data_IF_816970829664
#
_entry.id   IF_816970829664
#
_cell.length_a   1.000
_cell.length_b   1.000
_cell.length_c   1.000
_cell.angle_alpha   90.00
_cell.angle_beta   90.00
_cell.angle_gamma   90.00
#
_symmetry.space_group_name_H-M   'P 1'
#
loop_
_entity.id
_entity.type
_entity.pdbx_description
1 polymer ?
#
# COMPACT_ATOMS: atom_id res chain seq x y z
N UNK A 1 -17.77 32.74 22.66
CA UNK A 1 -18.27 31.37 23.43
C UNK A 1 -18.03 29.81 23.05
N UNK A 2 -16.84 29.89 23.77
CA UNK A 2 -16.21 28.66 23.76
C UNK A 2 -16.58 27.33 24.12
N UNK A 3 -17.22 26.72 22.81
CA UNK A 3 -17.36 25.37 23.27
C UNK A 3 -16.29 24.39 23.99
N UNK A 4 -16.38 24.36 25.06
CA UNK A 4 -15.61 22.88 25.56
C UNK A 4 -15.76 21.49 24.86
N UNK A 5 -14.87 21.55 23.90
CA UNK A 5 -15.20 20.02 23.55
C UNK A 5 -14.40 18.60 24.13
N UNK A 6 -15.96 18.63 25.10
CA UNK A 6 -15.96 16.95 26.02
C UNK A 6 -14.84 16.08 25.43
N UNK A 7 -13.20 15.60 25.95
CA UNK A 7 -12.64 14.76 24.96
C UNK A 7 -13.37 13.36 25.45
N UNK A 8 -12.92 12.75 24.57
CA UNK A 8 -14.02 11.60 24.55
C UNK A 8 -13.04 10.79 25.34
N UNK A 9 -12.81 10.46 26.56
CA UNK A 9 -11.83 9.62 28.00
C UNK A 9 -11.87 8.37 27.04
N UNK A 10 -11.09 7.51 26.28
CA UNK A 10 -11.21 6.24 26.06
C UNK A 10 -10.54 5.44 27.49
N UNK A 11 -12.13 4.56 27.57
CA UNK A 11 -11.54 3.96 28.93
C UNK A 11 -10.06 2.93 28.72
N UNK A 12 -9.49 3.04 29.92
CA UNK A 12 -7.98 2.38 29.50
C UNK A 12 -8.13 0.92 29.26
N UNK A 13 -8.70 0.15 29.32
CA UNK A 13 -9.21 -1.36 29.11
C UNK A 13 -9.27 -1.18 27.50
N UNK A 14 -9.70 0.02 27.09
CA UNK A 14 -10.10 -0.68 25.77
C UNK A 14 -8.86 0.17 25.02
N UNK A 15 -8.31 0.96 25.04
CA UNK A 15 -6.86 1.12 24.59
C UNK A 15 -6.01 0.08 24.76
N UNK A 16 -5.85 -0.91 25.70
CA UNK A 16 -5.10 -1.80 25.94
C UNK A 16 -5.65 -2.74 24.98
N UNK A 17 -6.93 -3.14 25.07
CA UNK A 17 -7.22 -4.52 23.87
C UNK A 17 -6.65 -3.53 22.63
N UNK A 18 -7.08 -2.84 22.00
CA UNK A 18 -7.15 -2.20 20.50
C UNK A 18 -5.19 -2.34 20.84
N UNK A 19 -4.58 -1.94 21.68
CA UNK A 19 -2.85 -2.28 21.20
C UNK A 19 -2.33 -3.47 21.14
N UNK A 20 -3.50 -4.44 21.86
CA UNK A 20 -2.61 -5.88 21.89
C UNK A 20 -3.29 -6.72 20.46
N UNK A 21 -4.33 -6.12 20.11
CA UNK A 21 -4.99 -6.61 18.85
C UNK A 21 -4.02 -6.25 17.79
N UNK A 22 -3.32 -4.81 17.52
CA UNK A 22 -2.43 -4.45 16.72
C UNK A 22 -0.70 -5.66 17.08
N UNK A 23 -0.59 -6.22 18.06
CA UNK A 23 0.37 -6.81 18.27
C UNK A 23 0.51 -7.86 18.11
N UNK A 24 -0.73 -8.83 17.74
CA UNK A 24 -1.33 -10.06 17.63
C UNK A 24 -1.64 -9.87 15.83
N UNK A 25 -1.88 -9.00 15.39
CA UNK A 25 -1.99 -8.81 13.85
C UNK A 25 -0.17 -8.42 13.22
N UNK A 26 0.36 -7.74 13.96
CA UNK A 26 1.81 -7.15 13.55
C UNK A 26 2.17 -8.99 13.53
N UNK A 27 2.71 -9.77 14.29
CA UNK A 27 2.66 -11.37 14.87
C UNK A 27 2.68 -11.84 13.78
N UNK A 28 1.12 -11.98 13.71
CA UNK A 28 0.31 -12.60 12.12
C UNK A 28 1.13 -12.12 10.85
N UNK A 29 1.70 -11.17 10.65
CA UNK A 29 2.09 -10.63 9.22
C UNK A 29 3.53 -11.15 9.63
N UNK A 30 4.29 -11.09 10.62
CA UNK A 30 5.68 -11.34 10.62
C UNK A 30 6.06 -13.04 10.35
N UNK A 31 5.06 -13.42 11.20
CA UNK A 31 5.25 -14.72 10.92
C UNK A 31 4.76 -15.34 9.72
N UNK A 32 3.71 -14.98 8.99
CA UNK A 32 3.71 -15.27 7.42
C UNK A 32 4.44 -14.92 6.69
N UNK A 33 5.13 -13.55 6.92
CA UNK A 33 6.46 -13.54 5.87
C UNK A 33 7.63 -14.15 6.35
N UNK A 34 7.84 -14.69 7.50
CA UNK A 34 8.72 -15.70 8.27
C UNK A 34 8.46 -17.20 7.11
N UNK A 35 7.54 -17.64 7.30
CA UNK A 35 7.04 -18.58 6.92
C UNK A 35 7.32 -18.65 5.42
N UNK A 36 6.82 -17.98 4.96
CA UNK A 36 6.63 -17.66 3.33
C UNK A 36 8.68 -17.75 2.68
N UNK A 37 8.75 -16.93 3.71
CA UNK A 37 10.51 -16.10 2.51
C UNK A 37 11.87 -16.78 3.56
N UNK A 38 11.93 -17.29 4.40
CA UNK A 38 12.77 -17.33 5.34
C UNK A 38 13.32 -18.34 5.71
N UNK A 39 12.16 -19.41 5.58
CA UNK A 39 12.42 -21.22 5.67
C UNK A 39 11.26 -22.07 4.68
N UNK A 40 11.57 -23.21 5.46
CA UNK A 40 10.58 -24.13 4.23
C UNK A 40 10.65 -25.80 5.27
N UNK A 41 10.91 -24.96 6.65
CA UNK A 41 10.88 -26.64 7.87
C UNK A 41 9.58 -26.12 7.82
N UNK A 42 8.80 -25.71 8.07
CA UNK A 42 7.05 -25.23 8.58
C UNK A 42 6.01 -24.76 7.28
N UNK A 43 4.74 -25.75 7.56
CA UNK A 43 4.08 -25.21 6.48
C UNK A 43 3.69 -23.63 5.99
N UNK A 44 3.37 -22.89 5.38
CA UNK A 44 3.38 -21.77 4.81
C UNK A 44 1.93 -21.33 6.10
N UNK A 45 1.84 -20.52 6.87
CA UNK A 45 1.18 -19.88 7.44
C UNK A 45 0.64 -18.66 6.13
N UNK A 46 -0.74 -19.23 5.68
CA UNK A 46 -1.77 -18.29 5.07
C UNK A 46 -2.42 -17.80 5.89
N UNK A 47 -2.43 -16.29 6.29
CA UNK A 47 -3.03 -15.25 6.44
C UNK A 47 -2.60 -13.90 6.73
N UNK A 48 -1.43 -13.83 6.46
CA UNK A 48 -0.53 -12.41 6.49
C UNK A 48 -1.68 -11.15 5.39
N UNK A 49 -2.14 -11.51 4.57
CA UNK A 49 -3.24 -10.59 4.08
C UNK A 49 -3.86 -10.05 5.03
N UNK A 50 -4.93 -11.72 5.51
CA UNK A 50 -5.91 -10.83 6.12
C UNK A 50 -6.15 -10.35 7.85
N UNK A 51 -4.61 -10.82 8.55
CA UNK A 51 -4.25 -9.82 9.22
C UNK A 51 -4.07 -8.31 8.94
N UNK A 52 -3.63 -8.05 7.48
CA UNK A 52 -3.43 -6.64 7.31
C UNK A 52 -5.11 -6.13 6.64
N UNK A 53 -5.67 -7.07 6.54
CA UNK A 53 -7.29 -6.36 6.53
C UNK A 53 -7.72 -5.91 7.85
N UNK A 54 -7.67 -6.59 8.92
CA UNK A 54 -7.84 -6.26 10.20
C UNK A 54 -6.95 -5.45 10.67
N UNK A 55 -5.65 -4.54 10.52
CA UNK A 55 -5.03 -3.38 10.73
C UNK A 55 -5.90 -2.35 9.66
N UNK A 56 -6.59 -2.60 8.86
CA UNK A 56 -7.51 -1.46 8.19
C UNK A 56 -8.89 -1.31 9.08
N UNK A 57 -9.38 -2.46 9.22
CA UNK A 57 -10.68 -2.51 10.10
C UNK A 57 -9.81 -1.51 11.51
N UNK A 58 -9.15 -2.44 12.57
CA UNK A 58 -8.47 -1.23 13.76
C UNK A 58 -8.49 0.28 13.42
N UNK A 59 -7.94 0.60 12.20
CA UNK A 59 -7.70 1.82 11.77
C UNK A 59 -8.90 2.58 11.73
N UNK A 60 -9.96 2.18 10.73
CA UNK A 60 -11.03 2.69 10.51
C UNK A 60 -12.04 2.98 12.54
N UNK A 61 -12.13 1.91 12.56
CA UNK A 61 -12.43 2.37 13.97
C UNK A 61 -12.17 3.15 14.98
N UNK A 62 -10.69 3.46 15.33
CA UNK A 62 -9.68 4.16 16.02
C UNK A 62 -9.75 5.61 15.44
N UNK A 63 -9.98 5.89 14.36
CA UNK A 63 -10.11 6.89 13.80
C UNK A 63 -11.22 7.72 14.11
N UNK A 64 -12.30 7.12 13.86
CA UNK A 64 -13.72 7.21 14.05
C UNK A 64 -13.90 7.44 15.55
N UNK A 65 -13.81 6.71 16.68
CA UNK A 65 -13.61 6.92 17.60
C UNK A 65 -12.87 8.04 18.05
N UNK A 66 -11.33 8.96 17.82
CA UNK A 66 -10.73 9.80 18.48
C UNK A 66 -11.48 10.89 17.41
N UNK A 67 -12.74 11.28 16.40
CA UNK A 67 -13.45 11.75 15.74
C UNK A 67 -14.65 11.87 15.97
N UNK A 68 -14.99 11.56 17.17
CA UNK A 68 -16.15 11.36 17.26
C UNK A 68 -17.41 12.48 16.43
N UNK A 69 -17.26 13.59 16.79
CA UNK A 69 -17.79 14.44 15.65
C UNK A 69 -17.20 15.87 14.91
N UNK A 70 -18.68 15.80 14.05
CA UNK A 70 -17.64 16.66 13.38
C UNK A 70 -17.61 18.52 13.37
N UNK A 71 -18.59 18.66 14.87
CA UNK A 71 -18.37 20.22 14.95
C UNK A 71 -17.23 20.78 15.54
N UNK A 72 -16.29 21.64 15.12
CA UNK A 72 -15.18 22.22 15.38
C UNK A 72 -14.00 21.34 14.63
N UNK A 73 -14.55 20.77 13.96
CA UNK A 73 -13.63 19.75 13.02
C UNK A 73 -12.11 20.56 12.52
N UNK A 74 -11.07 20.82 12.61
CA UNK A 74 -10.04 21.13 12.23
C UNK A 74 -9.05 19.89 11.09
N UNK A 75 -9.43 20.46 9.61
CA UNK A 75 -8.65 19.69 8.76
C UNK A 75 -7.15 19.76 9.14
N UNK A 76 -6.96 20.72 9.17
CA UNK A 76 -4.85 20.90 9.01
C UNK A 76 -4.20 20.00 10.23
N UNK A 77 -5.03 20.29 11.57
CA UNK A 77 -4.67 19.64 12.68
C UNK A 77 -5.14 18.09 12.90
N UNK A 78 -6.30 17.51 12.10
CA UNK A 78 -6.26 16.06 11.48
C UNK A 78 -5.18 15.85 10.30
N UNK A 79 -4.86 16.91 9.32
CA UNK A 79 -4.02 16.14 8.38
C UNK A 79 -2.47 15.77 9.49
N UNK A 80 -2.16 17.02 10.26
CA UNK A 80 -0.68 16.78 10.75
C UNK A 80 -0.75 15.49 11.94
N UNK A 81 -1.92 15.30 12.51
CA UNK A 81 -1.86 13.94 13.63
C UNK A 81 -1.58 12.50 12.46
N UNK A 82 -2.47 12.67 10.90
CA UNK A 82 -2.05 11.08 10.61
C UNK A 82 -1.13 11.18 9.89
N UNK A 83 -0.70 12.58 9.34
CA UNK A 83 0.84 12.31 8.55
C UNK A 83 1.88 12.03 9.58
N UNK A 84 1.82 12.57 10.64
CA UNK A 84 3.02 12.09 11.84
C UNK A 84 3.09 10.82 11.91
N UNK A 85 1.74 10.19 12.24
CA UNK A 85 1.62 9.12 12.78
C UNK A 85 1.89 8.05 11.58
N UNK A 86 2.22 8.09 10.66
CA UNK A 86 2.58 7.20 9.42
C UNK A 86 3.47 7.68 9.28
N UNK A 87 4.35 8.68 8.83
CA UNK A 87 5.62 8.74 8.44
C UNK A 87 6.47 8.91 10.00
N UNK A 88 6.26 8.95 10.68
CA UNK A 88 7.08 8.45 12.28
C UNK A 88 7.54 6.83 12.04
N UNK A 89 7.02 6.11 11.33
CA UNK A 89 6.78 4.34 10.85
C UNK A 89 7.50 4.39 9.77
N UNK A 90 6.96 4.91 8.86
CA UNK A 90 7.10 4.65 7.63
C UNK A 90 8.45 5.24 6.72
N UNK A 91 9.10 6.37 7.52
CA UNK A 91 10.32 6.95 6.85
C UNK A 91 11.43 6.16 7.65
N UNK A 92 11.75 5.51 9.05
CA UNK A 92 12.54 4.74 9.81
C UNK A 92 13.01 3.35 8.42
N UNK A 93 11.01 3.26 8.55
CA UNK A 93 11.09 1.38 7.66
C UNK A 93 11.82 1.70 6.29
N UNK A 94 11.45 2.78 5.45
CA UNK A 94 12.50 2.89 3.90
C UNK A 94 13.41 3.00 4.20
N UNK A 95 14.40 3.71 5.19
CA UNK A 95 15.77 3.79 5.07
C UNK A 95 16.46 2.58 6.01
N UNK A 96 15.35 2.17 6.62
CA UNK A 96 15.64 0.29 7.33
C UNK A 96 15.80 -0.41 5.85
N UNK A 97 14.92 -0.07 4.78
CA UNK A 97 14.97 -1.30 3.80
C UNK A 97 16.06 -0.89 2.93
N UNK A 98 15.92 0.36 2.73
CA UNK A 98 17.43 0.55 1.50
C UNK A 98 18.92 -0.01 2.47
N UNK A 99 19.31 0.18 3.74
CA UNK A 99 20.52 -0.27 4.76
C UNK A 99 20.20 -1.47 4.51
N UNK A 100 19.13 -2.53 4.27
CA UNK A 100 19.22 -4.22 4.87
C UNK A 100 19.37 -4.05 3.07
N UNK A 101 19.10 -4.14 2.32
CA UNK A 101 19.23 -4.57 0.77
C UNK A 101 20.53 -4.15 0.42
N UNK A 102 21.14 -3.00 0.65
CA UNK A 102 22.34 -2.72 0.49
C UNK A 102 23.65 -3.46 1.57
N UNK A 103 23.26 -4.25 2.58
CA UNK A 103 23.55 -5.15 3.27
C UNK A 103 23.76 -6.34 2.60
N UNK A 104 21.97 -6.90 2.19
CA UNK A 104 22.13 -8.09 1.59
C UNK A 104 22.76 -8.32 0.24
N UNK A 105 22.81 -6.86 -0.74
CA UNK A 105 23.35 -7.80 -2.00
C UNK A 105 24.72 -7.19 -2.13
N UNK A 106 25.31 -7.07 -0.59
CA UNK A 106 27.19 -7.13 -0.78
C UNK A 106 27.54 -8.75 0.16
N UNK A 107 26.29 -9.08 1.17
CA UNK A 107 26.11 -10.44 1.64
C UNK A 107 26.15 -11.85 0.54
N UNK A 108 25.43 -11.34 -0.35
CA UNK A 108 24.64 -12.68 -0.76
C UNK A 108 24.09 -12.03 -1.85
N UNK A 109 24.35 -11.28 -2.77
CA UNK A 109 24.00 -11.21 -4.11
C UNK A 109 23.29 -11.99 -4.95
N UNK A 110 23.59 -13.38 -5.49
CA UNK A 110 23.11 -14.07 -5.80
C UNK A 110 22.07 -14.33 -5.53
N UNK A 111 21.66 -14.72 -3.96
CA UNK A 111 20.38 -15.09 -3.19
C UNK A 111 19.36 -13.77 -3.31
N UNK A 112 19.57 -12.57 -3.27
CA UNK A 112 18.94 -11.32 -3.19
C UNK A 112 18.58 -11.33 -4.23
N UNK A 113 19.16 -11.07 -5.81
CA UNK A 113 18.70 -10.77 -6.97
C UNK A 113 17.66 -12.04 -7.36
N UNK A 114 17.78 -13.40 -6.92
CA UNK A 114 16.89 -14.45 -7.28
C UNK A 114 15.66 -14.10 -6.71
N UNK A 115 15.72 -13.55 -5.15
CA UNK A 115 14.48 -13.26 -4.45
C UNK A 115 13.92 -12.17 -4.41
N UNK A 116 14.55 -11.06 -4.88
CA UNK A 116 13.98 -9.46 -4.56
C UNK A 116 14.63 -8.93 -5.40
N UNK A 117 15.65 -8.89 -6.92
CA UNK A 117 16.06 -8.11 -7.61
C UNK A 117 15.19 -7.65 -8.74
N UNK A 118 14.07 -8.58 -9.36
CA UNK A 118 12.96 -7.69 -9.77
C UNK A 118 12.04 -6.50 -9.55
N UNK A 119 12.74 -5.26 -9.51
CA UNK A 119 12.80 -4.11 -9.40
C UNK A 119 10.66 -3.69 -10.52
N UNK A 120 9.95 -3.87 -9.95
CA UNK A 120 8.65 -3.45 -10.12
C UNK A 120 8.04 -1.83 -9.35
N UNK A 121 8.59 -1.35 -10.77
CA UNK A 121 8.25 0.36 -10.54
C UNK A 121 9.51 0.54 -11.50
N UNK A 122 9.16 2.30 -11.93
CA UNK A 122 10.05 3.15 -12.95
C UNK A 122 11.76 3.09 -12.14
N UNK A 123 11.82 3.37 -11.45
CA UNK A 123 13.38 2.81 -10.56
C UNK A 123 12.88 2.63 -9.57
N UNK A 124 14.30 2.19 -9.07
CA UNK A 124 14.09 2.04 -7.30
C UNK A 124 14.05 3.39 -6.65
N UNK A 125 14.71 4.31 -6.71
CA UNK A 125 14.48 5.82 -6.01
C UNK A 125 12.97 6.06 -6.13
N UNK A 126 12.58 6.17 -7.37
CA UNK A 126 11.06 6.53 -7.67
C UNK A 126 9.93 5.49 -6.76
N UNK A 127 10.50 4.50 -7.23
CA UNK A 127 9.29 3.37 -6.05
C UNK A 127 9.23 3.90 -4.77
N UNK A 128 10.41 4.49 -4.11
CA UNK A 128 11.06 4.48 -2.65
C UNK A 128 9.84 6.32 -2.62
N UNK A 129 10.32 6.66 -3.58
CA UNK A 129 9.80 8.49 -3.25
C UNK A 129 7.78 8.14 -3.51
N UNK A 130 7.65 7.25 -4.45
CA UNK A 130 6.06 7.44 -4.50
C UNK A 130 5.61 6.30 -3.52
N UNK A 131 6.02 5.34 -2.86
CA UNK A 131 5.65 4.87 -1.86
C UNK A 131 5.82 5.78 -0.48
N UNK A 132 6.51 6.88 -0.20
CA UNK A 132 6.76 7.84 0.87
C UNK A 132 5.45 8.63 0.68
N UNK A 133 5.51 8.75 -0.45
CA UNK A 133 4.19 10.02 -0.45
C UNK A 133 2.41 9.08 -0.89
N UNK A 134 3.00 8.10 -0.53
CA UNK A 134 1.62 7.16 -0.85
C UNK A 134 0.58 7.00 -2.09
N UNK A 135 2.01 7.07 -3.16
CA UNK A 135 1.40 7.04 -4.50
C UNK A 135 1.53 5.76 -5.51
N UNK A 136 2.53 4.91 -5.01
CA UNK A 136 2.63 3.94 -5.39
C UNK A 136 1.56 2.72 -5.58
N UNK A 137 0.28 3.09 -5.34
CA UNK A 137 -0.88 1.95 -5.46
C UNK A 137 -2.28 2.79 -6.33
N UNK A 138 -1.80 3.87 -6.64
CA UNK A 138 -2.72 4.89 -7.58
C UNK A 138 -3.41 3.78 -8.55
N UNK A 139 -4.66 3.90 -9.00
CA UNK A 139 -5.17 3.00 -10.02
C UNK A 139 -4.29 1.34 -10.33
N UNK A 140 -3.76 1.16 -9.20
CA UNK A 140 -3.86 -0.43 -9.25
C UNK A 140 -2.35 -0.83 -10.02
N UNK A 141 -1.68 0.37 -9.76
CA UNK A 141 -0.19 0.57 -9.77
C UNK A 141 0.61 -0.65 -8.40
N UNK A 142 1.66 -1.40 -8.64
CA UNK A 142 1.83 -2.02 -7.14
C UNK A 142 3.26 -1.50 -7.29
N UNK A 143 3.85 -0.67 -7.35
CA UNK A 143 5.09 0.30 -7.16
C UNK A 143 5.90 -0.44 -6.05
N UNK A 144 7.24 -1.02 -5.84
CA UNK A 144 7.77 -1.65 -4.89
C UNK A 144 8.60 -1.14 -4.49
N UNK A 145 9.09 -0.63 -3.18
CA UNK A 145 10.32 -0.24 -2.44
C UNK A 145 10.97 -1.34 -2.16
N UNK A 146 12.31 -1.43 -3.26
CA UNK A 146 13.36 -2.80 -2.85
C UNK A 146 12.32 -4.02 -2.54
N UNK A 147 12.94 -4.57 -2.11
CA UNK A 147 12.73 -6.13 -1.07
C UNK A 147 11.26 -5.62 -0.39
N UNK A 148 10.69 -4.67 0.29
CA UNK A 148 9.90 -4.50 0.84
C UNK A 148 8.36 -4.29 0.45
N UNK A 149 8.25 -5.71 0.18
CA UNK A 149 7.00 -5.59 -0.93
C UNK A 149 5.69 -4.95 0.40
N UNK A 150 5.48 -5.41 1.51
CA UNK A 150 4.76 -4.89 2.52
C UNK A 150 4.11 -3.83 2.64
N UNK A 151 5.28 -3.18 2.17
CA UNK A 151 4.45 -2.10 2.45
C UNK A 151 3.51 -0.86 1.83
N UNK A 152 3.36 -1.67 0.83
CA UNK A 152 1.72 -1.29 0.16
C UNK A 152 0.54 -0.83 0.63
N UNK A 153 0.41 -1.63 2.12
CA UNK A 153 -0.67 -1.07 2.88
C UNK A 153 -0.53 0.38 3.68
N UNK A 154 0.93 1.17 3.75
CA UNK A 154 0.32 2.60 4.15
C UNK A 154 0.14 3.57 2.91
N UNK A 155 0.00 3.29 1.68
CA UNK A 155 -0.33 3.95 0.40
C UNK A 155 -2.25 4.06 0.55
N UNK A 156 -2.70 2.73 0.88
CA UNK A 156 -4.01 2.98 1.17
C UNK A 156 -4.17 3.68 2.31
N UNK A 157 -3.38 3.39 3.57
CA UNK A 157 -4.08 4.78 4.94
C UNK A 157 -4.20 5.94 4.74
N UNK A 158 -2.92 6.32 4.07
CA UNK A 158 -2.56 7.64 3.56
C UNK A 158 -3.76 8.47 2.52
N UNK A 159 -4.30 7.25 1.80
CA UNK A 159 -5.83 7.35 0.56
C UNK A 159 -6.92 7.54 1.73
N UNK A 160 -6.86 6.56 2.90
CA UNK A 160 -8.19 6.58 3.51
C UNK A 160 -8.03 7.69 4.18
N UNK A 161 -7.55 7.76 5.15
CA UNK A 161 -7.53 9.48 6.08
C UNK A 161 -7.79 10.90 5.20
N UNK A 162 -7.29 10.76 4.16
CA UNK A 162 -7.03 12.01 3.18
C UNK A 162 -8.79 12.03 2.68
N UNK A 163 -9.24 10.78 2.22
CA UNK A 163 -10.37 11.03 1.85
C UNK A 163 -11.21 11.29 2.81
N UNK A 164 -11.46 10.19 4.04
CA UNK A 164 -12.16 10.41 5.57
C UNK A 164 -11.85 12.15 6.16
N UNK A 165 -10.59 12.69 5.82
CA UNK A 165 -10.53 14.05 6.89
C UNK A 165 -11.39 14.86 5.66
N UNK A 166 -11.56 15.13 4.12
CA UNK A 166 -12.75 15.63 3.57
C UNK A 166 -13.83 15.44 3.52
N UNK A 167 -14.39 14.54 4.30
CA UNK A 167 -15.46 14.47 4.66
C UNK A 167 -16.26 14.66 5.94
N UNK A 168 -15.37 14.59 6.86
CA UNK A 168 -15.57 14.94 7.58
C UNK A 168 -15.51 16.58 8.21
N UNK A 169 -14.87 17.42 7.05
CA UNK A 169 -14.75 18.96 6.62
C UNK A 169 -15.50 18.92 5.96
N UNK A 170 -17.00 18.44 5.53
CA UNK A 170 -17.85 18.65 4.69
C UNK A 170 -17.62 18.61 3.39
N UNK A 171 -16.36 17.98 2.70
CA UNK A 171 -15.57 18.77 1.71
C UNK A 171 -16.22 17.65 0.37
N UNK A 172 -17.27 17.09 0.10
CA UNK A 172 -17.78 16.02 -0.33
C UNK A 172 -17.20 15.93 -1.40
N UNK A 173 -17.33 17.03 -2.91
CA UNK A 173 -16.89 17.35 -4.15
C UNK A 173 -15.06 16.46 -4.28
N UNK A 174 -14.54 16.96 -3.29
CA UNK A 174 -13.30 17.08 -2.76
C UNK A 174 -12.73 15.53 -2.63
N UNK A 175 -13.34 14.95 -1.54
CA UNK A 175 -13.62 14.01 -1.47
C UNK A 175 -13.88 12.99 -2.32
N UNK A 176 -14.85 12.95 -3.13
CA UNK A 176 -15.06 12.13 -4.32
C UNK A 176 -14.42 12.29 -5.43
N UNK A 177 -13.50 13.51 -5.61
CA UNK A 177 -12.71 13.71 -6.64
C UNK A 177 -11.11 12.97 -6.23
N UNK A 178 -10.41 12.97 -4.81
CA UNK A 178 -9.71 12.46 -4.61
C UNK A 178 -9.94 11.04 -4.40
N UNK A 179 -10.78 10.16 -3.74
CA UNK A 179 -10.96 9.01 -4.18
C UNK A 179 -10.82 8.40 -5.93
N UNK A 180 -11.85 8.78 -6.66
CA UNK A 180 -11.26 9.12 -8.65
C UNK A 180 -9.73 9.03 -8.63
N UNK A 181 -9.35 10.19 -8.27
CA UNK A 181 -7.60 9.65 -8.53
C UNK A 181 -6.73 8.81 -7.71
N UNK A 182 -7.09 8.49 -6.59
CA UNK A 182 -6.32 7.29 -5.86
C UNK A 182 -6.97 6.26 -6.78
N UNK A 183 -7.88 5.94 -7.10
CA UNK A 183 -8.35 4.82 -8.46
C UNK A 183 -9.39 3.83 -7.48
N UNK A 184 -9.85 2.35 -8.33
CA UNK A 184 -10.65 1.63 -7.35
C UNK A 184 -10.14 0.69 -6.57
N UNK A 185 -8.92 0.38 -6.83
CA UNK A 185 -8.37 -0.29 -5.43
C UNK A 185 -8.86 0.29 -3.67
N UNK A 186 -8.18 1.56 -4.20
CA UNK A 186 -8.50 2.41 -2.46
C UNK A 186 -9.60 2.50 -2.26
N UNK A 187 -10.35 2.67 -2.99
CA UNK A 187 -11.96 2.79 -3.12
C UNK A 187 -12.76 1.83 -2.39
N UNK A 188 -11.95 0.28 -2.87
CA UNK A 188 -12.54 -0.87 -2.37
C UNK A 188 -12.03 -1.36 -0.85
N UNK A 189 -10.33 -1.07 -0.55
CA UNK A 189 -10.35 -1.15 0.48
C UNK A 189 -10.60 -0.07 1.88
N UNK A 190 -10.92 1.19 1.18
CA UNK A 190 -11.48 1.99 2.12
C UNK A 190 -12.68 1.05 2.61
N UNK A 191 -14.12 0.55 1.79
CA UNK A 191 -15.33 -0.09 2.21
C UNK A 191 -14.56 -1.16 3.31
N UNK A 192 -14.00 -1.67 3.60
CA UNK A 192 -13.48 -2.17 4.68
C UNK A 192 -12.94 -1.52 5.97
N UNK A 193 -12.38 -0.19 5.55
CA UNK A 193 -11.49 0.37 6.95
C UNK A 193 -12.90 0.67 7.35
N UNK A 194 -13.48 1.42 6.33
CA UNK A 194 -14.85 1.95 6.51
C UNK A 194 -15.72 0.94 7.50
N UNK A 195 -15.95 -0.05 7.17
CA UNK A 195 -16.57 -1.10 8.21
C UNK A 195 -16.33 -0.91 10.21
N UNK A 196 -14.96 -0.74 9.92
CA UNK A 196 -14.53 -0.38 10.93
C UNK A 196 -14.77 1.06 11.77
N UNK A 197 -14.49 1.73 10.72
CA UNK A 197 -15.53 3.42 11.47
C UNK A 197 -16.46 2.93 11.61
N UNK A 198 -17.85 1.82 10.89
CA UNK A 198 -19.01 2.15 11.57
C UNK A 198 -19.45 1.00 12.62
N UNK A 199 -18.26 0.02 13.14
CA UNK A 199 -18.34 -0.53 14.18
C UNK A 199 -18.26 -0.03 15.32
N UNK A 200 -17.80 1.47 15.36
CA UNK A 200 -17.93 2.21 16.65
C UNK A 200 -19.17 2.78 16.18
N UNK A 201 -19.56 3.32 15.42
CA UNK A 201 -20.72 3.96 15.45
C UNK A 201 -22.04 3.20 15.96
N UNK A 202 -21.86 1.79 15.74
CA UNK A 202 -22.65 0.87 15.62
C UNK A 202 -22.43 0.75 17.67
N UNK A 203 -21.14 0.71 18.03
CA UNK A 203 -20.87 0.65 19.70
C UNK A 203 -21.81 1.64 20.05
N UNK A 204 -21.50 2.98 19.69
CA UNK A 204 -22.03 4.29 20.38
C UNK A 204 -23.08 3.87 20.10
N UNK A 205 -23.98 3.96 19.02
CA UNK A 205 -25.80 4.31 19.10
C UNK A 205 -26.15 3.62 19.83
N UNK A 206 -26.77 4.31 20.46
CA UNK A 206 -27.87 3.88 21.62
C UNK A 206 -29.34 3.57 20.85
N UNK A 207 -29.52 3.55 19.54
CA UNK A 207 -30.66 3.97 18.91
C UNK A 207 -30.86 2.65 18.08
N UNK A 208 -29.93 1.46 17.89
CA UNK A 208 -29.73 -0.25 17.51
C UNK A 208 -29.88 -0.78 18.75
N UNK A 209 -31.01 -1.81 18.35
CA UNK A 209 -30.87 -3.16 18.84
C UNK A 209 -29.77 -3.89 18.49
N UNK A 210 -29.19 -4.71 19.49
CA UNK A 210 -27.57 -5.27 19.15
C UNK A 210 -27.26 -6.32 18.25
N UNK A 211 -28.93 -6.84 17.80
CA UNK A 211 -29.41 -7.75 16.57
C UNK A 211 -29.27 -7.04 15.44
N UNK A 212 -29.59 -5.70 15.28
CA UNK A 212 -29.12 -4.72 14.25
C UNK A 212 -27.92 -4.15 14.15
N UNK A 213 -27.62 -4.17 15.06
CA UNK A 213 -25.81 -3.66 15.51
C UNK A 213 -25.10 -4.88 14.28
N UNK A 214 -24.97 -6.06 14.49
CA UNK A 214 -24.91 -7.19 14.30
C UNK A 214 -25.57 -7.57 12.35
N UNK A 215 -26.11 -7.29 11.91
CA UNK A 215 -26.43 -7.44 10.75
C UNK A 215 -25.92 -6.15 9.82
N UNK A 216 -25.46 -5.02 10.50
CA UNK A 216 -24.72 -3.96 9.68
C UNK A 216 -23.63 -4.11 10.02
N UNK A 217 -22.87 -4.52 10.75
CA UNK A 217 -21.60 -4.90 10.57
C UNK A 217 -21.54 -6.14 10.06
N UNK A 218 -21.96 -7.06 9.63
CA UNK A 218 -21.86 -8.01 8.84
C UNK A 218 -22.32 -7.89 7.64
N UNK A 219 -23.07 -6.56 7.05
CA UNK A 219 -23.43 -6.43 5.61
C UNK A 219 -22.50 -5.83 5.16
N UNK A 220 -21.24 -4.80 5.83
CA UNK A 220 -20.27 -4.33 5.74
C UNK A 220 -18.94 -4.97 5.96
N UNK A 221 -18.65 -6.58 6.43
CA UNK A 221 -18.32 -6.91 6.45
C UNK A 221 -18.08 -7.96 5.09
N UNK A 222 -19.33 -8.07 4.22
CA UNK A 222 -19.93 -9.00 3.09
C UNK A 222 -19.33 -8.11 2.18
N UNK A 223 -19.72 -6.47 2.10
CA UNK A 223 -19.86 -5.92 1.02
C UNK A 223 -17.87 -5.61 1.13
N UNK A 224 -17.22 -5.58 2.24
CA UNK A 224 -15.76 -5.58 2.05
C UNK A 224 -15.33 -7.32 1.37
N UNK A 225 -15.65 -7.96 1.64
CA UNK A 225 -15.68 -9.38 1.45
C UNK A 225 -15.82 -9.66 -0.30
N UNK A 226 -17.00 -9.11 -0.78
CA UNK A 226 -17.19 -9.04 -1.60
C UNK A 226 -16.77 -8.41 -3.09
N UNK A 227 -16.45 -6.68 -2.65
CA UNK A 227 -15.27 -6.36 -3.51
C UNK A 227 -13.78 -6.78 -3.51
N UNK A 228 -13.42 -7.44 -2.48
CA UNK A 228 -11.91 -8.53 -2.29
C UNK A 228 -11.94 -9.38 -2.79
N UNK A 229 -13.21 -10.17 -3.64
CA UNK A 229 -13.52 -11.42 -4.24
C UNK A 229 -12.97 -10.57 -6.06
N UNK A 230 -13.63 -9.23 -6.04
CA UNK A 230 -13.62 -8.45 -7.20
C UNK A 230 -12.35 -7.98 -7.77
N UNK A 231 -11.48 -7.30 -6.61
CA UNK A 231 -9.98 -7.37 -6.63
C UNK A 231 -9.48 -8.29 -6.83
N UNK A 232 -9.80 -9.81 -6.48
CA UNK A 232 -8.86 -11.03 -7.15
C UNK A 232 -9.36 -10.73 -8.53
N UNK A 233 -10.62 -10.83 -8.56
CA UNK A 233 -11.27 -11.70 -10.13
C UNK A 233 -10.86 -10.63 -11.10
N UNK A 234 -10.32 -8.99 -10.80
CA UNK A 234 -10.56 -8.30 -11.60
C UNK A 234 -8.78 -7.56 -11.76
N UNK A 235 -8.02 -7.26 -10.11
CA UNK A 235 -6.49 -7.43 -10.61
C UNK A 235 -5.48 -8.18 -11.02
N UNK A 236 -6.32 -9.95 -11.15
CA UNK A 236 -6.07 -10.97 -12.26
C UNK A 236 -6.20 -10.20 -12.95
N UNK A 237 -7.24 -9.87 -13.72
CA UNK A 237 -7.53 -9.14 -15.33
C UNK A 237 -6.44 -8.63 -15.33
N UNK A 238 -6.21 -7.46 -14.59
CA UNK A 238 -4.67 -6.38 -14.55
C UNK A 238 -3.64 -7.61 -14.83
N UNK A 239 -2.99 -8.52 -14.08
CA UNK A 239 -1.97 -9.28 -14.28
C UNK A 239 -2.02 -9.82 -15.50
N UNK A 240 -3.34 -10.30 -16.54
CA UNK A 240 -3.32 -10.76 -17.37
C UNK A 240 -3.25 -9.29 -18.87
N UNK A 241 -3.47 -8.25 -18.11
CA UNK A 241 -3.82 -7.21 -19.15
C UNK A 241 -2.15 -6.29 -18.47
N UNK A 242 -1.54 -6.58 -18.17
CA UNK A 242 -0.20 -5.75 -17.95
C UNK A 242 0.85 -6.88 -19.33
N UNK A 243 0.82 -7.80 -19.36
CA UNK A 243 1.30 -9.00 -20.55
C UNK A 243 0.79 -7.76 -21.49
N UNK A 244 -0.64 -7.69 -21.54
CA UNK A 244 -1.15 -6.99 -22.86
C UNK A 244 -0.41 -5.03 -23.05
N UNK A 245 -0.06 -4.58 -22.24
CA UNK A 245 0.67 -3.57 -22.11
C UNK A 245 1.82 -3.80 -22.18
N UNK A 246 2.58 -4.55 -22.45
CA UNK A 246 4.00 -4.76 -22.62
C UNK A 246 3.78 -5.00 -24.29
N UNK A 247 2.89 -5.39 -24.92
CA UNK A 247 2.86 -5.60 -26.40
C UNK A 247 2.15 -4.28 -26.92
N UNK A 248 1.27 -3.09 -26.03
CA UNK A 248 1.08 -1.94 -26.42
C UNK A 248 2.30 -1.27 -26.38
N UNK A 249 3.14 -1.13 -25.17
CA UNK A 249 4.24 -0.15 -24.95
C UNK A 249 5.82 -0.79 -25.76
N UNK A 250 5.48 -2.13 -26.44
CA UNK A 250 6.55 -2.22 -27.73
C UNK A 250 5.94 -1.97 -28.85
N UNK A 251 4.55 -1.79 -29.03
CA UNK A 251 3.76 -1.43 -30.53
C UNK A 251 4.49 0.07 -30.76
N UNK A 252 4.18 0.82 -29.54
CA UNK A 252 4.60 2.34 -29.66
C UNK A 252 6.08 2.49 -29.65
N UNK A 253 7.17 1.49 -29.40
CA UNK A 253 8.07 1.95 -29.10
C UNK A 253 8.79 1.25 -30.77
N UNK A 254 7.94 0.49 -31.70
CA UNK A 254 8.13 0.00 -33.20
C UNK A 254 7.81 1.54 -33.77
N UNK A 255 6.27 1.55 -33.47
CA UNK A 255 5.89 2.98 -34.09
C UNK A 255 6.66 4.45 -34.53
N UNK A 256 6.93 4.59 -33.16
CA UNK A 256 8.04 5.71 -32.90
C UNK A 256 9.38 5.38 -33.11
N UNK A 257 9.67 5.48 -34.80
CA UNK A 257 11.14 4.98 -35.24
C UNK A 257 11.96 5.62 -34.35
N UNK A 258 12.85 5.01 -33.48
CA UNK A 258 13.79 5.75 -33.00
C UNK A 258 14.74 4.59 -33.41
N UNK A 259 15.27 4.79 -34.66
CA UNK A 259 16.44 4.21 -35.40
C UNK A 259 17.71 4.45 -34.33
N UNK A 260 17.69 3.74 -33.81
CA UNK A 260 19.46 3.69 -32.88
C UNK A 260 20.62 4.12 -34.36
N UNK A 261 20.89 5.60 -34.36
CA UNK A 261 22.03 5.56 -35.63
C UNK A 261 23.32 5.23 -34.77
N UNK A 262 24.02 4.09 -35.19
CA UNK A 262 25.20 3.69 -34.89
C UNK A 262 25.39 3.48 -36.24
N UNK A 263 26.39 4.37 -36.87
CA UNK A 263 27.23 3.87 -37.94
C UNK A 263 28.27 4.75 -37.26
N UNK A 264 29.07 4.46 -36.61
CA UNK A 264 30.68 4.33 -36.66
C UNK A 264 31.23 3.11 -37.49
N UNK A 265 31.40 3.82 -39.01
CA UNK A 265 32.01 2.82 -40.03
C UNK A 265 33.77 3.13 -40.15
N UNK A 266 34.51 2.39 -40.17
CA UNK A 266 35.85 2.93 -39.97
C UNK A 266 36.50 3.01 -41.18
N UNK A 267 37.16 4.16 -41.67
CA UNK A 267 37.55 4.71 -42.86
C UNK A 267 38.73 3.70 -43.69
N UNK A 268 38.30 3.21 -44.89
CA UNK A 268 38.93 2.47 -45.73
C UNK A 268 40.28 2.86 -46.10
N UNK A 269 40.90 1.98 -46.63
CA UNK A 269 42.73 1.86 -47.05
C UNK A 269 43.59 2.26 -45.48
N UNK A 270 44.45 0.94 -45.50
CA UNK A 270 45.87 0.40 -45.58
C UNK A 270 46.08 -1.16 -45.61
N UNK A 271 46.30 -1.13 -47.16
CA UNK A 271 46.89 -2.46 -47.31
C UNK A 271 48.20 -2.92 -46.61
N UNK A 272 48.66 -3.82 -46.17
CA UNK A 272 49.86 -4.53 -46.37
C UNK A 272 50.61 -4.72 -44.81
N UNK A 273 50.48 -6.16 -45.00
CA UNK A 273 51.84 -7.37 -45.02
C UNK A 273 51.32 -7.95 -43.87
N UNK A 274 50.81 -9.15 -44.40
CA UNK A 274 50.98 -10.74 -43.89
C UNK A 274 52.18 -11.14 -43.18
N UNK A 275 52.70 -11.37 -42.28
CA UNK A 275 53.85 -12.17 -41.56
C UNK A 275 53.31 -13.48 -41.05
N UNK A 276 53.99 -14.83 -41.89
CA UNK A 276 53.32 -15.71 -41.96
C UNK A 276 54.39 -16.06 -40.45
N UNK A 277 53.41 -17.31 -39.71
CA UNK A 277 54.28 -17.98 -38.50
C UNK A 277 54.55 -19.78 -39.73
N UNK A 278 55.82 -19.69 -39.21
CA UNK A 278 56.56 -20.71 -40.34
C UNK A 278 58.42 -21.30 -39.14
N UNK A 279 58.37 -21.45 -38.60
CA UNK A 279 59.29 -22.92 -38.00
C UNK A 279 59.29 -22.47 -36.40
#
# INVERSE_FOLDING_TARGET
>A
MTVAAAKFQIKPGLSVLLDLNRVGLALLVAVGHWTHFFQDAIPHIRGASAAVAGFFVLSGFTIRMLYPTRAGFGLGRYGVERVSRIWSVAIPALILTVVLDAVSLRVGTEFYMAHWGENIGPSPEASISLNLFGLAQIWGTDFRPLSNHPFWSISYELGFYGVFGLVLARRYGWALLVLALLGPNIAYMMALWLAGACTYELLCSRRFSAKRQAQFAAGLVVLGLAGGVLFVVFGMSQAISARGRHCFWRFLHRSCGWRRTSRSSPPPGWSGRRVGSGT
#
